data_IF_098653106240
#
_entry.id   IF_098653106240
#
_cell.length_a   1.000
_cell.length_b   1.000
_cell.length_c   1.000
_cell.angle_alpha   90.00
_cell.angle_beta   90.00
_cell.angle_gamma   90.00
#
_symmetry.space_group_name_H-M   'P 1'
#
loop_
_entity.id
_entity.type
_entity.pdbx_description
1 polymer ?
#
# COMPACT_ATOMS: atom_id res chain seq x y z
N UNK A 1 -0.63 -23.91 -5.46
CA UNK A 1 -1.36 -22.74 -4.96
C UNK A 1 -1.30 -21.58 -6.24
N UNK A 2 -2.65 -21.21 -6.46
CA UNK A 2 -2.66 -20.37 -7.76
C UNK A 2 -2.44 -19.01 -7.42
N UNK A 3 -1.41 -18.15 -7.94
CA UNK A 3 -1.65 -16.84 -7.08
C UNK A 3 -1.80 -15.93 -7.91
N UNK A 4 -3.09 -15.63 -7.45
CA UNK A 4 -3.89 -14.62 -8.59
C UNK A 4 -3.63 -13.20 -8.20
N UNK A 5 -2.33 -12.46 -9.06
CA UNK A 5 -2.08 -11.07 -9.05
C UNK A 5 -3.33 -10.57 -8.93
N UNK A 6 -3.84 -9.82 -8.06
CA UNK A 6 -5.37 -8.98 -8.60
C UNK A 6 -5.12 -7.50 -9.64
N UNK A 7 -3.89 -8.27 -10.54
CA UNK A 7 -3.51 -7.48 -11.88
C UNK A 7 -4.88 -7.39 -12.45
N UNK A 8 -5.50 -8.30 -13.01
CA UNK A 8 -6.18 -8.69 -13.92
C UNK A 8 -7.62 -8.36 -13.42
N UNK A 9 -8.09 -7.28 -12.19
CA UNK A 9 -9.35 -6.85 -11.89
C UNK A 9 -9.31 -5.62 -12.09
N UNK A 10 -7.87 -4.77 -12.08
CA UNK A 10 -7.52 -3.57 -11.65
C UNK A 10 -8.23 -2.78 -12.65
N UNK A 11 -8.43 -3.27 -14.20
CA UNK A 11 -9.10 -3.02 -15.61
C UNK A 11 -10.94 -2.78 -15.32
N UNK A 12 -11.27 -3.75 -14.15
CA UNK A 12 -12.25 -3.61 -14.03
C UNK A 12 -13.13 -2.72 -12.68
N UNK A 13 -12.70 -1.86 -12.11
CA UNK A 13 -13.06 -0.92 -11.12
C UNK A 13 -13.71 0.11 -11.75
N UNK A 14 -14.79 -0.40 -12.13
CA UNK A 14 -16.05 1.31 -12.46
C UNK A 14 -15.65 2.66 -11.99
N UNK A 15 -15.97 3.24 -13.30
CA UNK A 15 -15.37 4.71 -12.88
C UNK A 15 -15.70 5.25 -11.54
N UNK A 16 -15.38 5.16 -10.90
CA UNK A 16 -16.19 6.07 -9.27
C UNK A 16 -15.47 6.97 -9.26
N UNK A 17 -15.55 8.32 -9.69
CA UNK A 17 -14.72 9.78 -9.03
C UNK A 17 -14.17 9.45 -8.07
N UNK A 18 -13.21 9.90 -7.52
CA UNK A 18 -12.25 9.91 -6.27
C UNK A 18 -12.94 10.73 -5.28
N UNK A 19 -13.64 11.93 -5.47
CA UNK A 19 -14.06 12.87 -4.97
C UNK A 19 -15.94 11.67 -4.19
N UNK A 20 -16.07 10.97 -4.98
CA UNK A 20 -17.07 10.23 -4.62
C UNK A 20 -16.99 9.31 -3.22
N UNK A 21 -15.50 8.59 -3.76
CA UNK A 21 -15.01 7.56 -2.27
C UNK A 21 -14.82 8.17 -1.42
N UNK A 22 -13.75 9.58 -1.68
CA UNK A 22 -13.58 10.12 -0.50
C UNK A 22 -14.58 10.63 0.68
N UNK A 23 -15.71 10.96 -0.05
CA UNK A 23 -16.79 11.39 1.03
C UNK A 23 -17.30 10.58 1.75
N UNK A 24 -17.28 9.51 1.20
CA UNK A 24 -17.66 7.95 1.90
C UNK A 24 -16.61 7.58 3.03
N UNK A 25 -15.45 7.72 3.30
CA UNK A 25 -14.43 7.71 3.87
C UNK A 25 -14.89 8.31 5.46
N UNK A 26 -14.12 7.60 6.82
CA UNK A 26 -14.36 8.02 8.02
C UNK A 26 -13.19 9.17 8.41
N UNK A 27 -12.06 9.16 7.07
CA UNK A 27 -10.83 9.85 7.32
C UNK A 27 -10.64 10.44 5.77
N UNK A 28 -9.57 11.46 5.72
CA UNK A 28 -8.95 11.80 4.50
C UNK A 28 -7.85 11.47 4.20
N UNK A 29 -7.54 10.20 3.48
CA UNK A 29 -6.27 9.80 2.86
C UNK A 29 -5.33 11.17 3.06
N UNK A 30 -4.18 10.30 2.84
CA UNK A 30 -2.91 11.21 2.74
C UNK A 30 -2.61 11.57 1.13
N UNK A 31 -2.32 13.09 1.09
CA UNK A 31 -1.98 13.04 -0.58
C UNK A 31 -1.13 12.33 -0.91
N UNK A 32 -0.54 11.76 -2.00
CA UNK A 32 0.06 11.28 -2.60
C UNK A 32 0.93 12.19 -3.74
N UNK A 33 2.09 13.31 -3.96
CA UNK A 33 2.67 13.59 -4.72
C UNK A 33 2.93 12.75 -6.00
N UNK A 34 2.34 13.66 -6.95
CA UNK A 34 2.47 13.20 -8.32
C UNK A 34 4.45 13.12 -9.09
N UNK A 35 5.07 13.89 -8.08
CA UNK A 35 6.63 13.63 -8.35
C UNK A 35 6.81 12.16 -7.62
N UNK A 36 6.54 11.77 -6.63
CA UNK A 36 7.20 10.60 -5.99
C UNK A 36 6.50 9.28 -6.62
N UNK A 37 5.49 9.17 -7.71
CA UNK A 37 5.05 8.33 -8.77
C UNK A 37 5.20 8.91 -10.01
N UNK A 38 6.13 9.82 -10.23
CA UNK A 38 6.02 10.51 -11.85
C UNK A 38 6.09 9.53 -12.98
N UNK A 39 6.65 8.26 -12.83
CA UNK A 39 7.30 7.29 -13.76
C UNK A 39 5.89 5.95 -13.51
N UNK A 40 4.94 6.48 -12.48
CA UNK A 40 3.84 5.05 -12.24
C UNK A 40 2.94 5.70 -12.82
N UNK A 41 1.57 4.83 -13.34
CA UNK A 41 0.48 5.28 -13.92
C UNK A 41 -0.56 4.74 -12.99
N UNK A 42 -1.00 6.03 -12.69
CA UNK A 42 -2.01 5.51 -11.37
C UNK A 42 -3.35 4.33 -12.30
N UNK A 43 -3.78 3.87 -11.73
CA UNK A 43 -4.93 2.41 -12.35
C UNK A 43 -5.99 2.79 -11.59
N UNK A 44 -6.32 3.24 -10.34
CA UNK A 44 -7.59 3.27 -9.57
C UNK A 44 -7.28 3.52 -8.16
N UNK A 45 -8.47 3.08 -7.45
CA UNK A 45 -8.34 3.40 -6.17
C UNK A 45 -9.73 2.09 -5.64
N UNK A 46 -9.69 2.24 -4.44
CA UNK A 46 -11.03 1.58 -3.79
C UNK A 46 -10.67 1.99 -2.45
N UNK A 47 -12.30 2.02 -1.74
CA UNK A 47 -12.83 2.31 -0.42
C UNK A 47 -13.22 1.16 -0.06
N UNK A 48 -13.30 0.41 1.58
CA UNK A 48 -13.68 -0.38 2.19
C UNK A 48 -13.81 -0.18 4.08
N UNK A 49 -14.36 -1.54 4.16
CA UNK A 49 -14.06 -1.58 5.66
C UNK A 49 -12.82 -2.26 6.56
N UNK A 50 -12.55 -2.04 6.56
CA UNK A 50 -11.11 -2.89 7.52
C UNK A 50 -11.59 -3.64 8.57
N UNK A 51 -11.44 -5.19 8.50
CA UNK A 51 -11.96 -5.94 8.96
C UNK A 51 -12.52 -5.59 11.15
N UNK A 52 -13.99 -6.22 10.77
CA UNK A 52 -14.86 -5.73 12.11
C UNK A 52 -14.99 -4.00 12.64
N UNK A 53 -15.14 -3.43 11.32
CA UNK A 53 -15.20 -2.01 11.70
C UNK A 53 -16.53 -1.87 10.42
N UNK A 54 -17.22 -1.12 11.62
CA UNK A 54 -18.65 -0.85 10.71
C UNK A 54 -18.97 0.41 9.41
N UNK A 55 -17.79 1.32 9.38
CA UNK A 55 -17.53 2.17 8.84
C UNK A 55 -16.31 2.28 7.77
N UNK A 56 -16.73 2.94 6.70
CA UNK A 56 -15.25 2.76 5.10
C UNK A 56 -13.96 3.21 6.13
N UNK A 57 -13.23 2.57 6.62
CA UNK A 57 -12.25 3.05 6.90
C UNK A 57 -10.92 2.26 6.69
N UNK A 58 -10.62 1.86 5.22
CA UNK A 58 -10.03 1.54 4.07
C UNK A 58 -10.07 2.28 3.32
N UNK A 59 -9.06 2.78 2.50
CA UNK A 59 -8.65 3.63 1.77
C UNK A 59 -7.08 2.72 0.50
N UNK A 60 -7.22 1.87 -0.66
CA UNK A 60 -6.21 1.60 -1.32
C UNK A 60 -5.67 2.53 -2.81
N UNK A 61 -4.86 2.88 -3.12
CA UNK A 61 -4.59 3.41 -4.22
C UNK A 61 -3.96 2.19 -5.12
N UNK A 62 -3.77 2.12 -5.97
CA UNK A 62 -3.08 1.02 -7.53
C UNK A 62 -2.32 1.89 -8.50
N UNK A 63 -1.14 1.52 -8.18
CA UNK A 63 -0.15 2.57 -9.43
C UNK A 63 0.71 0.94 -10.18
N UNK A 64 0.82 1.15 -11.71
CA UNK A 64 2.16 0.44 -12.28
C UNK A 64 2.82 1.26 -12.65
N UNK A 65 4.33 0.91 -12.27
CA UNK A 65 5.30 1.19 -12.11
C UNK A 65 6.56 0.91 -12.90
N UNK A 66 7.13 1.34 -14.63
CA UNK A 66 8.01 0.40 -15.28
C UNK A 66 8.93 -0.51 -14.06
N UNK A 67 9.42 0.23 -13.36
CA UNK A 67 10.76 -0.65 -12.57
C UNK A 67 10.32 -1.09 -11.54
N UNK A 68 9.30 -1.20 -10.95
CA UNK A 68 8.38 -1.54 -9.67
C UNK A 68 7.79 -2.43 -9.87
N UNK A 69 6.81 -2.70 -10.88
CA UNK A 69 5.91 -3.40 -11.14
C UNK A 69 4.59 -2.70 -10.14
N UNK A 70 3.85 -3.77 -9.89
CA UNK A 70 2.47 -3.18 -9.33
C UNK A 70 2.41 -2.59 -7.87
N UNK A 71 1.91 -1.21 -7.68
CA UNK A 71 2.11 -0.75 -6.57
C UNK A 71 0.32 -0.72 -5.83
N UNK A 72 0.56 -1.26 -4.46
CA UNK A 72 -0.50 -0.71 -3.71
C UNK A 72 -0.26 -0.37 -2.57
N UNK A 73 -0.58 1.08 -2.58
CA UNK A 73 -0.57 1.90 -0.88
C UNK A 73 -2.29 1.72 -0.45
N UNK A 74 -2.19 1.17 0.54
CA UNK A 74 -3.32 1.42 1.17
C UNK A 74 -3.12 2.06 2.75
N UNK A 75 -4.15 2.91 2.96
CA UNK A 75 -4.40 3.16 4.32
C UNK A 75 -5.49 2.77 5.10
N UNK A 76 -5.04 2.64 6.56
CA UNK A 76 -6.58 1.85 7.51
C UNK A 76 -6.54 2.71 8.68
N UNK A 77 -7.34 3.53 8.83
CA UNK A 77 -8.13 4.48 10.23
C UNK A 77 -8.15 2.93 11.15
N UNK A 78 -7.57 3.13 12.15
CA UNK A 78 -8.58 2.35 13.51
C UNK A 78 -8.84 3.46 15.02
N UNK A 79 -9.62 2.27 15.59
CA UNK A 79 -9.38 3.35 16.89
C UNK A 79 -8.08 3.46 17.68
N UNK A 80 -8.06 4.76 18.67
CA UNK A 80 -7.09 4.71 19.07
C UNK A 80 -6.58 3.40 20.02
N UNK A 81 -5.44 2.43 20.24
CA UNK A 81 -4.90 1.93 20.73
C UNK A 81 -5.11 0.15 20.26
N UNK A 82 -5.50 0.43 19.30
CA UNK A 82 -6.59 -1.00 18.46
C UNK A 82 -4.87 -1.46 18.02
N UNK A 83 -4.91 -2.69 18.71
CA UNK A 83 -3.76 -3.89 18.30
C UNK A 83 -3.16 -4.19 17.06
N UNK A 84 -4.66 -3.94 16.13
CA UNK A 84 -4.19 -3.93 14.88
C UNK A 84 -2.65 -2.59 14.19
N UNK A 85 -2.77 -1.67 14.82
CA UNK A 85 -1.83 -0.33 14.43
C UNK A 85 -0.44 -1.13 14.22
N UNK A 86 -0.11 -1.92 15.38
CA UNK A 86 0.88 -2.40 15.63
C UNK A 86 1.27 -3.26 14.46
N UNK A 87 2.70 -3.45 13.76
CA UNK A 87 2.69 -4.33 12.49
C UNK A 87 3.25 -5.60 12.96
N UNK A 88 2.97 -6.16 14.28
CA UNK A 88 3.43 -7.50 15.09
C UNK A 88 4.75 -7.25 15.50
N UNK A 89 5.50 -8.73 16.11
CA UNK A 89 6.84 -8.56 16.58
C UNK A 89 7.92 -8.54 15.49
N UNK A 90 7.55 -8.33 14.17
CA UNK A 90 8.80 -8.35 13.21
C UNK A 90 8.70 -6.75 12.69
N UNK A 91 9.19 -6.10 13.63
CA UNK A 91 9.54 -4.75 12.92
C UNK A 91 11.31 -4.75 13.26
N UNK A 92 11.80 -5.10 11.87
CA UNK A 92 13.15 -4.64 11.29
C UNK A 92 13.61 -3.74 10.52
N UNK A 93 12.54 -2.56 10.48
CA UNK A 93 13.11 -1.57 9.36
C UNK A 93 12.49 -0.56 10.10
N UNK A 94 13.13 1.19 9.88
CA UNK A 94 12.08 2.34 9.65
C UNK A 94 11.64 3.39 8.75
N UNK A 95 10.23 4.18 8.98
CA UNK A 95 9.91 5.06 7.51
C UNK A 95 10.04 6.42 8.83
N UNK A 96 10.94 6.68 8.92
CA UNK A 96 11.50 8.39 9.46
C UNK A 96 11.93 7.59 10.87
N UNK A 97 11.64 8.11 11.48
CA UNK A 97 11.75 7.54 13.21
C UNK A 97 10.20 6.53 13.58
N UNK A 98 9.72 6.12 12.34
CA UNK A 98 8.37 5.13 13.35
C UNK A 98 9.12 3.74 13.11
N UNK A 99 8.40 2.93 13.77
CA UNK A 99 8.95 1.32 13.52
C UNK A 99 8.32 0.99 12.57
N UNK A 100 8.91 -0.05 11.45
CA UNK A 100 7.93 -0.45 10.46
C UNK A 100 8.85 -2.04 10.06
N UNK A 101 7.92 -3.05 9.33
CA UNK A 101 7.74 -4.26 8.88
C UNK A 101 7.83 -4.47 7.28
N UNK A 102 9.69 -4.80 7.18
CA UNK A 102 9.52 -4.92 5.82
C UNK A 102 10.06 -6.52 5.29
N UNK A 103 8.64 -6.96 4.14
CA UNK A 103 9.25 -8.41 4.17
C UNK A 103 9.12 -8.38 2.56
N UNK A 104 10.48 -9.35 2.28
CA UNK A 104 10.29 -9.50 0.57
C UNK A 104 10.12 -11.23 0.63
N UNK A 105 9.16 -11.34 -0.46
CA UNK A 105 9.12 -12.77 -0.61
C UNK A 105 9.37 -13.03 -2.14
N UNK A 106 9.91 -13.80 -2.76
CA UNK A 106 10.63 -13.94 -3.30
C UNK A 106 9.76 -15.44 -4.10
N UNK A 107 8.88 -15.89 -5.26
CA UNK A 107 8.60 -17.25 -6.03
C UNK A 107 9.90 -17.35 -6.91
N UNK A 108 9.64 -19.11 -6.75
CA UNK A 108 10.45 -19.79 -7.72
C UNK A 108 10.26 -19.25 -9.32
N UNK A 109 9.36 -18.42 -9.89
CA UNK A 109 9.14 -17.94 -11.05
C UNK A 109 9.81 -16.41 -11.36
N UNK A 110 10.37 -16.21 -10.66
CA UNK A 110 11.14 -14.89 -10.16
C UNK A 110 10.49 -13.50 -9.69
N UNK A 111 9.32 -14.02 -9.73
CA UNK A 111 8.25 -12.56 -9.01
C UNK A 111 8.79 -12.77 -7.71
N UNK A 112 8.97 -11.32 -7.44
CA UNK A 112 9.14 -10.83 -5.86
C UNK A 112 8.11 -10.07 -5.63
N UNK A 113 7.43 -10.35 -4.35
CA UNK A 113 6.37 -9.13 -3.77
C UNK A 113 7.48 -9.13 -2.31
N UNK A 114 7.00 -7.41 -2.39
CA UNK A 114 7.56 -6.44 -0.97
C UNK A 114 6.34 -6.08 -0.48
N UNK A 115 6.21 -5.88 1.05
CA UNK A 115 5.71 -5.60 1.57
C UNK A 115 5.82 -4.45 2.82
N UNK A 116 5.82 -3.46 3.14
CA UNK A 116 6.27 -2.58 3.67
C UNK A 116 5.51 -1.97 4.85
N UNK A 117 4.99 -2.41 6.02
CA UNK A 117 4.36 -1.55 6.68
C UNK A 117 4.64 -0.95 8.27
N UNK A 118 3.97 0.23 8.34
CA UNK A 118 3.81 0.86 9.73
C UNK A 118 2.64 1.76 10.06
N UNK A 119 2.94 2.92 11.32
CA UNK A 119 1.56 2.90 11.65
C UNK A 119 2.15 4.54 11.95
N UNK A 120 1.74 5.51 11.79
CA UNK A 120 1.96 6.62 12.15
C UNK A 120 0.25 7.59 12.59
N UNK A 121 0.42 7.82 14.27
CA UNK A 121 -0.93 7.82 15.09
C UNK A 121 -1.91 6.96 14.90
N UNK A 122 -3.14 7.02 14.54
CA UNK A 122 -4.03 5.87 14.60
C UNK A 122 -4.42 5.37 13.18
N UNK A 123 -3.80 5.64 12.02
CA UNK A 123 -3.26 5.03 10.59
C UNK A 123 -2.41 4.07 11.16
N UNK A 124 -2.50 2.69 9.54
CA UNK A 124 -1.78 2.24 9.60
C UNK A 124 -1.52 2.08 8.01
N UNK A 125 -0.37 2.19 7.42
CA UNK A 125 0.25 2.41 6.56
C UNK A 125 0.30 0.98 5.99
N UNK A 126 0.15 0.48 4.58
CA UNK A 126 1.02 -0.36 3.73
C UNK A 126 1.31 -0.21 2.75
N UNK A 127 2.16 -1.01 2.04
CA UNK A 127 3.22 -0.09 0.38
C UNK A 127 3.13 -2.11 0.15
N UNK A 128 2.60 -2.59 -0.97
CA UNK A 128 2.72 -3.50 -1.39
C UNK A 128 3.30 -3.43 -3.17
N UNK A 129 4.67 -4.14 -3.30
CA UNK A 129 4.82 -4.58 -4.82
C UNK A 129 5.12 -5.41 -4.92
N UNK A 130 4.80 -5.87 -6.39
CA UNK A 130 4.64 -6.75 -6.79
C UNK A 130 5.40 -6.89 -8.60
N UNK A 131 6.57 -7.33 -8.87
CA UNK A 131 7.43 -7.19 -9.54
C UNK A 131 7.93 -8.64 -10.03
N UNK A 132 8.04 -8.49 -11.45
CA UNK A 132 9.03 -9.89 -11.67
C UNK A 132 10.64 -9.19 -12.02
N UNK A 133 11.45 -9.95 -11.69
CA UNK A 133 12.85 -9.93 -11.97
C UNK A 133 12.86 -8.51 -11.84
N UNK A 134 12.63 -7.61 -10.75
CA UNK A 134 13.35 -6.13 -9.87
C UNK A 134 14.47 -6.62 -8.57
N UNK A 135 15.34 -6.09 -9.03
CA UNK A 135 16.47 -5.89 -8.15
C UNK A 135 16.13 -5.05 -6.74
N UNK A 136 16.35 -6.17 -5.38
CA UNK A 136 16.19 -6.11 -4.11
C UNK A 136 16.45 -4.51 -3.69
N UNK A 137 17.54 -4.30 -4.04
CA UNK A 137 18.09 -3.11 -3.66
C UNK A 137 17.33 -1.86 -3.97
N UNK A 138 17.20 -1.88 -5.28
CA UNK A 138 16.18 -0.94 -5.77
C UNK A 138 14.75 -1.20 -5.25
N UNK A 139 14.56 -1.77 -5.31
CA UNK A 139 12.78 -2.12 -4.59
C UNK A 139 12.77 -1.66 -3.40
N UNK A 140 13.60 -1.92 -2.60
CA UNK A 140 13.65 -1.88 -1.44
C UNK A 140 13.72 -0.14 -0.87
N UNK A 141 14.92 0.96 -1.51
CA UNK A 141 15.06 2.06 -1.91
C UNK A 141 13.94 2.65 -1.72
N UNK A 142 13.34 2.55 -3.36
CA UNK A 142 11.67 3.18 -3.91
C UNK A 142 10.93 3.29 -2.46
N UNK A 143 10.52 2.15 -2.53
CA UNK A 143 9.57 1.83 -1.26
C UNK A 143 9.64 2.83 -0.21
N UNK A 144 10.69 2.65 0.43
CA UNK A 144 11.32 3.33 1.70
C UNK A 144 11.30 5.21 1.31
N UNK A 145 11.70 5.28 0.19
CA UNK A 145 11.71 7.24 0.05
C UNK A 145 9.97 6.91 -0.51
N UNK A 146 8.80 6.17 -1.17
CA UNK A 146 7.85 6.43 -1.31
C UNK A 146 7.42 6.50 0.27
N UNK A 147 7.47 5.56 1.32
CA UNK A 147 6.97 5.81 2.71
C UNK A 147 7.67 6.83 3.38
N UNK A 148 8.55 7.19 3.22
CA UNK A 148 9.27 8.62 3.98
C UNK A 148 8.23 9.54 3.47
N UNK A 149 7.83 9.96 2.23
CA UNK A 149 6.35 10.96 1.81
C UNK A 149 5.43 11.00 2.01
N UNK A 150 4.85 9.59 2.98
CA UNK A 150 3.37 9.97 3.67
C UNK A 150 3.80 10.57 4.94
#
# INVERSE_FOLDING_TARGET
MSFHMKVDSVDLLGSVPLSSTLSGLSFVPVDVSDSLLSDAKYLGHKAGEAAGSPVKNRFSRYYKHEGLGFIELEEILYSEGDPRLYPGRFLNSKVGDVNSAYVVLRGPTGLSKATLVWAKGNRKFSINVGSVEVDLDVLKREIFTLAGSL
#
